data_IF_735250058125
#
_entry.id   IF_735250058125
#
_cell.length_a   1.000
_cell.length_b   1.000
_cell.length_c   1.000
_cell.angle_alpha   90.00
_cell.angle_beta   90.00
_cell.angle_gamma   90.00
#
_symmetry.space_group_name_H-M   'P 1'
#
loop_
_entity.id
_entity.type
_entity.pdbx_description
1 polymer ?
#
# COMPACT_ATOMS: atom_id res chain seq x y z
N UNK A 1 -1.72 2.43 6.73
CA UNK A 1 -1.75 1.06 5.56
C UNK A 1 -2.75 1.10 4.76
N UNK A 2 -2.92 0.47 3.66
CA UNK A 2 -3.96 0.54 3.09
C UNK A 2 -5.10 -0.17 3.50
N UNK A 3 -6.52 0.01 3.40
CA UNK A 3 -6.63 0.93 1.98
C UNK A 3 -6.37 2.06 2.60
N UNK A 4 -6.46 2.69 3.80
CA UNK A 4 -6.84 4.30 3.92
C UNK A 4 -5.08 5.44 3.71
N UNK A 5 -3.69 4.25 3.47
CA UNK A 5 -2.94 5.32 3.27
C UNK A 5 -2.96 5.61 1.33
N UNK A 6 -4.14 4.44 0.50
CA UNK A 6 -3.89 4.82 -0.42
C UNK A 6 -5.17 5.99 -0.99
N UNK A 7 -5.65 6.66 0.23
CA UNK A 7 -6.33 7.91 -0.28
C UNK A 7 -5.91 8.86 1.26
N UNK A 8 -4.23 8.98 1.44
CA UNK A 8 -3.60 9.74 2.28
C UNK A 8 -4.11 11.34 1.90
N UNK A 9 -4.21 11.56 0.57
CA UNK A 9 -4.55 12.64 0.03
C UNK A 9 -5.90 13.83 0.10
N UNK A 10 -6.88 12.75 -0.15
CA UNK A 10 -8.50 12.88 0.30
C UNK A 10 -8.41 13.21 1.86
N UNK A 11 -7.72 12.27 2.77
CA UNK A 11 -7.87 12.31 3.93
C UNK A 11 -7.60 13.71 4.55
N UNK A 12 -6.33 13.60 4.24
CA UNK A 12 -5.65 15.18 4.74
C UNK A 12 -6.50 16.59 4.46
N UNK A 13 -6.78 16.27 3.38
CA UNK A 13 -8.00 17.29 3.11
C UNK A 13 -9.29 17.81 3.60
N UNK A 14 -9.97 16.32 3.91
CA UNK A 14 -10.88 16.33 4.98
C UNK A 14 -10.96 17.00 6.14
N UNK A 15 -9.51 16.40 6.22
CA UNK A 15 -9.11 17.14 7.65
C UNK A 15 -7.72 17.96 8.37
N UNK A 16 -8.09 19.24 8.12
CA UNK A 16 -7.31 20.18 7.37
C UNK A 16 -6.49 20.39 8.73
N UNK A 17 -6.38 20.12 10.06
CA UNK A 17 -5.71 20.02 11.43
C UNK A 17 -4.92 18.76 11.49
N UNK A 18 -5.38 17.84 11.03
CA UNK A 18 -4.26 16.20 11.04
C UNK A 18 -3.14 16.75 10.21
N UNK A 19 -2.02 15.98 10.99
CA UNK A 19 -0.69 15.98 10.38
C UNK A 19 -0.85 14.62 9.51
N UNK A 20 0.36 14.54 9.01
CA UNK A 20 0.29 13.06 8.02
C UNK A 20 1.82 12.94 8.49
N UNK A 21 1.92 11.27 8.92
CA UNK A 21 3.02 11.02 9.37
C UNK A 21 3.24 9.67 7.66
N UNK A 22 4.49 9.88 7.08
CA UNK A 22 4.97 9.20 5.62
C UNK A 22 6.08 8.64 6.19
N UNK A 23 6.21 7.21 6.15
CA UNK A 23 7.00 6.14 6.70
C UNK A 23 7.97 6.10 5.45
N UNK A 24 9.59 6.01 5.63
CA UNK A 24 9.96 5.97 4.23
C UNK A 24 11.14 4.68 4.75
N UNK A 25 11.76 3.44 3.90
CA UNK A 25 12.46 2.89 3.93
C UNK A 25 13.24 2.68 2.65
N UNK A 26 14.05 2.01 2.58
CA UNK A 26 14.67 1.66 1.33
C UNK A 26 14.27 1.28 0.18
N UNK A 27 13.87 1.61 -0.81
CA UNK A 27 12.43 1.36 -1.78
C UNK A 27 12.82 0.27 -2.44
N UNK A 28 13.71 -0.74 -2.66
CA UNK A 28 14.33 -1.68 -2.85
C UNK A 28 13.91 -3.01 -2.27
N UNK A 29 14.49 -2.77 -1.16
CA UNK A 29 14.29 -4.05 0.15
C UNK A 29 12.59 -3.49 0.55
N UNK A 30 12.15 -2.35 0.62
CA UNK A 30 10.69 -2.15 0.93
C UNK A 30 9.37 -3.50 -0.55
N UNK A 31 10.15 -3.57 -1.71
CA UNK A 31 9.24 -3.59 -3.10
C UNK A 31 9.72 -5.68 -2.91
N UNK A 32 10.82 -5.70 -2.48
CA UNK A 32 11.19 -7.06 -2.43
C UNK A 32 10.09 -7.66 -1.14
N UNK A 33 9.95 -7.25 0.34
CA UNK A 33 9.31 -7.29 1.97
C UNK A 33 7.57 -7.27 0.84
N UNK A 34 7.40 -6.41 -0.10
CA UNK A 34 5.81 -6.08 -0.58
C UNK A 34 5.63 -8.02 -1.55
N UNK A 35 6.60 -7.64 -2.46
CA UNK A 35 6.26 -8.87 -3.11
C UNK A 35 6.29 -10.83 -2.73
N UNK A 36 7.07 -10.53 -1.63
CA UNK A 36 7.24 -11.89 -0.91
C UNK A 36 5.94 -11.66 0.10
N UNK A 37 5.41 -11.07 0.36
CA UNK A 37 4.33 -10.98 1.31
C UNK A 37 2.73 -10.98 0.43
N UNK A 38 2.69 -10.49 -0.68
CA UNK A 38 1.71 -10.66 -1.67
C UNK A 38 1.76 -12.45 -2.28
N UNK A 39 2.55 -12.60 -2.44
CA UNK A 39 3.29 -14.28 -2.75
C UNK A 39 2.43 -15.13 -2.06
N UNK A 40 2.60 -14.84 -0.91
CA UNK A 40 2.24 -15.67 0.68
C UNK A 40 0.51 -15.80 0.73
N UNK A 41 -0.10 -14.50 0.21
CA UNK A 41 -1.58 -14.15 0.60
C UNK A 41 -2.50 -14.28 -0.43
N UNK A 42 -1.61 -14.14 -1.71
CA UNK A 42 -2.91 -14.16 -3.12
C UNK A 42 -2.53 -14.98 -4.21
N UNK A 43 -0.99 -15.62 -3.62
CA UNK A 43 -0.49 -16.81 -4.49
C UNK A 43 -0.29 -18.07 -4.43
N UNK A 44 -0.76 -18.15 -2.76
CA UNK A 44 -0.60 -19.50 -2.15
C UNK A 44 -1.24 -20.60 -2.94
N UNK A 45 -0.80 -22.17 -3.23
CA UNK A 45 -1.73 -23.20 -3.67
C UNK A 45 -2.40 -22.97 -2.55
N UNK A 46 -2.70 -22.99 -1.19
CA UNK A 46 -3.32 -23.39 -0.59
C UNK A 46 -4.75 -22.27 -0.09
N UNK A 47 -4.29 -21.06 -0.38
CA UNK A 47 -5.24 -20.62 -0.54
C UNK A 47 -6.58 -20.47 -1.74
N UNK A 48 -6.26 -20.95 -2.82
CA UNK A 48 -6.65 -21.82 -3.89
C UNK A 48 -7.88 -22.73 -3.28
N UNK A 49 -7.07 -23.71 -2.62
CA UNK A 49 -7.79 -25.28 -2.30
C UNK A 49 -8.56 -24.80 -0.97
N UNK A 50 -8.31 -23.42 -0.07
CA UNK A 50 -8.99 -23.22 1.24
C UNK A 50 -10.14 -21.64 0.76
N UNK A 51 -10.23 -21.68 -0.30
CA UNK A 51 -10.96 -20.44 -0.85
C UNK A 51 -12.45 -20.86 -0.71
N UNK A 52 -12.50 -22.42 -1.02
CA UNK A 52 -14.09 -22.63 -1.18
C UNK A 52 -15.17 -22.99 -0.07
N UNK A 53 -13.85 -24.02 0.88
CA UNK A 53 -14.46 -24.45 2.34
C UNK A 53 -14.36 -23.34 3.99
N UNK A 54 -13.95 -22.11 3.58
CA UNK A 54 -14.03 -21.35 4.23
C UNK A 54 -14.52 -19.96 4.59
N UNK A 55 -15.55 -18.93 4.31
CA UNK A 55 -16.17 -18.31 4.22
C UNK A 55 -15.18 -16.87 4.32
N UNK A 56 -14.35 -16.38 5.25
CA UNK A 56 -13.41 -15.68 5.32
C UNK A 56 -12.03 -15.55 4.04
N UNK A 57 -11.89 -16.84 3.56
CA UNK A 57 -10.85 -16.86 2.81
C UNK A 57 -11.37 -16.61 1.40
N UNK A 58 -12.82 -16.71 1.22
CA UNK A 58 -13.51 -16.47 -0.26
C UNK A 58 -13.80 -14.89 -0.10
N UNK A 59 -14.34 -14.28 1.04
CA UNK A 59 -14.49 -12.97 1.42
C UNK A 59 -12.93 -12.18 0.95
N UNK A 60 -11.95 -12.68 1.61
CA UNK A 60 -10.74 -11.81 1.47
C UNK A 60 -10.00 -12.01 0.07
N UNK A 61 -10.45 -12.98 -0.70
CA UNK A 61 -10.14 -13.03 -2.05
C UNK A 61 -10.87 -12.35 -2.95
N UNK A 62 -12.34 -12.08 -2.38
CA UNK A 62 -13.03 -11.30 -3.70
C UNK A 62 -12.89 -9.81 -3.24
N UNK A 63 -12.06 -9.39 -2.07
CA UNK A 63 -11.57 -8.34 -1.98
C UNK A 63 -10.27 -8.18 -2.38
N UNK A 64 -8.97 -8.98 -1.84
CA UNK A 64 -7.87 -8.88 -3.10
C UNK A 64 -7.39 -8.87 -4.20
N UNK A 65 -8.56 -9.44 -5.55
CA UNK A 65 -8.66 -9.77 -6.54
C UNK A 65 -8.62 -8.18 -7.50
N UNK A 66 -10.02 -7.48 -7.00
CA UNK A 66 -10.36 -6.04 -7.48
C UNK A 66 -9.16 -5.00 -6.74
N UNK A 67 -8.55 -5.23 -5.75
CA UNK A 67 -7.82 -4.19 -5.03
C UNK A 67 -6.39 -4.67 -5.86
N UNK A 68 -5.97 -5.63 -6.26
CA UNK A 68 -4.58 -5.51 -7.20
C UNK A 68 -4.70 -5.25 -8.34
N UNK A 69 -6.03 -4.99 -8.95
CA UNK A 69 -6.03 -4.49 -10.25
C UNK A 69 -6.60 -3.33 -10.05
N UNK A 70 -6.84 -2.20 -8.73
CA UNK A 70 -7.07 -0.84 -8.78
C UNK A 70 -5.68 -0.54 -8.44
N UNK A 71 -4.43 -1.77 -7.74
CA UNK A 71 -2.83 -1.37 -7.39
C UNK A 71 -2.32 -1.05 -8.87
N UNK A 72 -3.00 -2.25 -9.76
CA UNK A 72 -2.37 -1.85 -11.28
C UNK A 72 -2.42 -0.87 -11.78
N UNK A 73 -3.52 -0.03 -11.60
CA UNK A 73 -4.38 0.78 -12.43
C UNK A 73 -3.56 2.52 -11.85
N UNK A 74 -3.53 1.97 -10.09
CA UNK A 74 -2.73 3.18 -9.57
C UNK A 74 -1.15 3.43 -9.39
N UNK A 75 -0.98 2.45 -9.04
CA UNK A 75 0.46 2.29 -8.76
C UNK A 75 1.33 1.74 -9.69
N UNK A 76 0.73 0.98 -11.24
CA UNK A 76 1.34 -0.07 -11.96
C UNK A 76 2.19 -0.75 -11.15
N UNK A 77 1.55 -1.17 -9.93
CA UNK A 77 1.43 -2.48 -9.36
C UNK A 77 1.84 -4.12 -10.33
N UNK A 78 2.52 -4.65 -10.53
CA UNK A 78 4.01 -4.61 -9.52
C UNK A 78 5.16 -4.02 -10.53
N UNK A 79 4.61 -4.01 -12.07
CA UNK A 79 5.90 -2.86 -13.02
C UNK A 79 6.64 -2.11 -12.14
N UNK A 80 5.87 -0.87 -11.65
CA UNK A 80 6.98 0.04 -10.95
C UNK A 80 7.89 -0.41 -10.33
N UNK A 81 7.97 -1.67 -9.55
CA UNK A 81 8.77 -1.80 -8.65
C UNK A 81 9.16 -0.99 -7.51
N UNK A 82 10.34 -1.12 -7.60
CA UNK A 82 10.98 0.28 -6.42
C UNK A 82 10.18 1.77 -6.47
N UNK A 83 9.63 2.64 -8.05
CA UNK A 83 9.69 3.64 -8.25
C UNK A 83 8.02 3.91 -7.13
N UNK A 84 7.20 2.43 -6.89
CA UNK A 84 5.83 2.60 -6.36
C UNK A 84 5.88 3.69 -5.41
N UNK A 85 7.38 3.31 -4.18
CA UNK A 85 7.14 3.53 -3.15
C UNK A 85 7.86 6.03 -3.22
N UNK A 86 8.76 5.53 -4.43
CA UNK A 86 8.91 7.34 -4.62
C UNK A 86 7.87 8.05 -5.81
N UNK A 87 7.53 7.81 -6.13
CA UNK A 87 6.56 8.29 -6.98
C UNK A 87 5.00 8.51 -5.98
N UNK A 88 4.78 7.51 -4.90
CA UNK A 88 4.09 8.09 -3.94
C UNK A 88 4.29 8.97 -3.12
N UNK A 89 5.21 8.82 -2.82
CA UNK A 89 6.00 10.43 -1.62
C UNK A 89 5.85 11.42 -2.36
N UNK A 90 6.26 11.69 -3.61
CA UNK A 90 6.42 12.66 -4.61
C UNK A 90 4.62 12.83 -4.41
N UNK A 91 3.67 12.52 -4.47
CA UNK A 91 2.48 12.39 -4.82
C UNK A 91 2.36 13.09 -3.23
N UNK A 92 2.33 12.62 -2.53
CA UNK A 92 2.25 13.28 -1.10
C UNK A 92 2.85 14.49 -0.65
N UNK A 93 4.27 14.95 -1.10
CA UNK A 93 4.46 16.30 -0.67
C UNK A 93 4.01 17.14 -1.71
N UNK A 94 3.55 16.97 -2.78
CA UNK A 94 2.68 18.04 -4.15
C UNK A 94 1.47 18.25 -3.54
N UNK A 95 0.79 17.24 -2.41
CA UNK A 95 -0.32 17.55 -2.32
C UNK A 95 -0.63 18.22 -0.89
N UNK A 96 0.08 18.17 0.14
CA UNK A 96 -0.41 18.17 1.16
C UNK A 96 0.88 19.45 1.44
N UNK A 97 0.58 20.05 2.81
CA UNK A 97 2.06 21.50 3.15
C UNK A 97 3.19 20.63 3.88
N UNK A 98 4.35 21.13 3.85
CA UNK A 98 5.46 20.37 4.10
C UNK A 98 5.26 20.23 5.61
N UNK A 99 4.39 21.61 6.37
CA UNK A 99 4.68 21.37 7.99
C UNK A 99 3.76 20.78 8.37
N UNK A 100 2.72 19.89 7.53
CA UNK A 100 2.06 19.06 8.03
C UNK A 100 2.45 17.57 8.22
N UNK A 101 3.76 17.49 7.03
CA UNK A 101 4.36 16.07 6.85
C UNK A 101 5.68 15.84 8.06
N UNK A 102 5.52 14.67 8.83
CA UNK A 102 6.61 14.11 9.26
C UNK A 102 6.94 13.09 8.14
N UNK A 103 8.34 13.09 7.79
CA UNK A 103 9.19 11.90 7.13
C UNK A 103 9.65 10.71 8.29
N UNK A 104 9.23 9.93 8.44
CA UNK A 104 9.78 9.24 9.32
C UNK A 104 10.10 7.73 8.90
N UNK A 105 11.90 7.71 8.96
CA UNK A 105 12.29 6.60 8.68
C UNK A 105 12.11 5.27 9.47
N UNK A 106 11.36 3.93 9.22
CA UNK A 106 11.42 2.77 10.45
C UNK A 106 12.50 2.53 10.98
N UNK A 107 13.91 3.16 10.42
CA UNK A 107 15.05 2.92 11.70
C UNK A 107 15.13 3.78 12.46
N UNK A 108 14.14 5.12 12.94
CA UNK A 108 14.71 5.59 13.80
C UNK A 108 14.00 5.59 15.13
N UNK A 109 13.29 4.51 15.31
CA UNK A 109 12.38 3.99 16.61
C UNK A 109 11.58 4.22 16.99
#
# INVERSE_FOLDING_TARGET
>A
DSPFADFAVEIAQAYPNAKVILQYRDPEKWFISLQLLMKHICFSRWDTLCIWPLDDFYAYHQYMKPRLAWWQNVYNYPNAGKHMMSSYIDKIKSSIAPERILIYKVEDG
#
